data_IF_745860165588
#
_entry.id   IF_745860165588
#
_cell.length_a   1.000
_cell.length_b   1.000
_cell.length_c   1.000
_cell.angle_alpha   90.00
_cell.angle_beta   90.00
_cell.angle_gamma   90.00
#
_symmetry.space_group_name_H-M   'P 1'
#
loop_
_entity.id
_entity.type
_entity.pdbx_description
1 polymer ?
#
# COMPACT_ATOMS: atom_id res chain seq x y z
N UNK A 1 -17.38 -47.52 11.30
CA UNK A 1 -16.53 -47.26 10.40
C UNK A 1 -16.23 -45.88 9.70
N UNK A 2 -17.74 -45.59 9.07
CA UNK A 2 -17.63 -44.17 8.58
C UNK A 2 -18.24 -43.00 9.33
N UNK A 3 -18.53 -42.71 10.71
CA UNK A 3 -18.32 -41.64 11.61
C UNK A 3 -16.76 -41.44 11.85
N UNK A 4 -15.98 -42.24 12.22
CA UNK A 4 -14.40 -42.50 12.51
C UNK A 4 -13.73 -41.43 11.47
N UNK A 5 -13.62 -42.36 10.43
CA UNK A 5 -13.45 -41.50 9.13
C UNK A 5 -13.60 -40.19 8.90
N UNK A 6 -14.81 -39.70 9.00
CA UNK A 6 -15.48 -38.86 8.72
C UNK A 6 -15.28 -37.21 9.54
N UNK A 7 -14.76 -37.49 10.93
CA UNK A 7 -13.67 -36.89 11.89
C UNK A 7 -12.82 -36.93 11.32
N UNK A 8 -12.01 -37.80 11.10
CA UNK A 8 -10.52 -37.95 10.53
C UNK A 8 -10.63 -36.84 9.17
N UNK A 9 -11.24 -36.97 8.19
CA UNK A 9 -11.21 -36.21 7.14
C UNK A 9 -11.10 -35.14 7.60
N UNK A 10 -12.08 -34.84 8.82
CA UNK A 10 -12.40 -33.00 9.06
C UNK A 10 -11.28 -32.50 9.37
N UNK A 11 -10.61 -33.27 10.60
CA UNK A 11 -9.46 -32.73 11.27
C UNK A 11 -7.93 -33.17 10.64
N UNK A 12 -8.54 -33.28 9.44
CA UNK A 12 -7.46 -33.70 8.58
C UNK A 12 -7.11 -32.23 7.46
N UNK A 13 -8.37 -31.56 7.25
CA UNK A 13 -8.84 -31.11 6.35
C UNK A 13 -8.69 -29.84 7.32
N UNK A 14 -8.98 -29.51 8.89
CA UNK A 14 -8.54 -28.70 9.40
C UNK A 14 -6.95 -28.31 9.38
N UNK A 15 -6.45 -28.87 10.08
CA UNK A 15 -4.92 -28.68 10.31
C UNK A 15 -4.04 -27.92 8.53
N UNK A 16 -4.77 -28.81 7.60
CA UNK A 16 -3.68 -28.27 6.68
C UNK A 16 -4.49 -26.98 5.88
N UNK A 17 -5.51 -26.76 6.25
CA UNK A 17 -6.23 -25.38 6.23
C UNK A 17 -5.45 -23.89 7.30
N UNK A 18 -5.08 -24.96 8.44
CA UNK A 18 -4.30 -23.81 9.27
C UNK A 18 -2.77 -24.16 9.12
N UNK A 19 -2.12 -24.85 8.42
CA UNK A 19 -0.78 -24.76 7.81
C UNK A 19 -0.73 -23.49 6.86
N UNK A 20 -2.06 -23.61 5.54
CA UNK A 20 -1.53 -23.22 4.74
C UNK A 20 -2.10 -21.25 5.10
N UNK A 21 -1.79 -20.77 6.36
CA UNK A 21 -2.41 -19.47 6.38
C UNK A 21 -1.31 -18.73 6.56
N UNK A 22 -0.32 -18.96 6.11
CA UNK A 22 1.25 -17.91 6.12
C UNK A 22 1.64 -17.11 5.15
N UNK A 23 0.89 -16.90 4.52
CA UNK A 23 1.14 -16.17 3.07
C UNK A 23 -0.26 -14.74 2.87
N UNK A 24 0.68 -14.10 3.83
CA UNK A 24 0.02 -12.43 4.28
C UNK A 24 0.03 -11.66 2.74
N UNK A 25 -0.46 -10.63 2.47
CA UNK A 25 -0.55 -10.02 0.94
C UNK A 25 1.13 -8.99 1.46
N UNK A 26 1.80 -9.33 0.49
CA UNK A 26 3.14 -8.44 0.55
C UNK A 26 2.87 -7.13 -0.04
N UNK A 27 2.53 -6.34 1.04
CA UNK A 27 2.19 -4.80 0.02
C UNK A 27 3.49 -4.54 -0.39
N UNK A 28 3.81 -4.38 -1.82
CA UNK A 28 5.43 -3.60 -2.16
C UNK A 28 4.81 -2.15 -2.54
N UNK A 29 5.30 -1.25 -1.65
CA UNK A 29 5.34 0.01 -2.37
C UNK A 29 6.32 0.34 -3.43
N UNK A 30 5.66 0.97 -4.32
CA UNK A 30 6.51 1.51 -5.33
C UNK A 30 7.16 2.63 -4.78
N UNK A 31 8.65 2.51 -5.55
CA UNK A 31 9.40 3.61 -5.08
C UNK A 31 8.97 5.23 -5.92
N UNK A 32 8.83 6.43 -4.99
CA UNK A 32 7.93 7.45 -5.12
C UNK A 32 9.12 8.35 -6.38
N UNK A 33 8.62 8.80 -6.75
CA UNK A 33 9.58 9.69 -8.11
C UNK A 33 9.03 11.03 -7.67
N UNK A 34 9.88 11.81 -7.47
CA UNK A 34 9.74 13.54 -7.28
C UNK A 34 10.50 14.11 -8.79
N UNK A 35 9.43 15.46 -8.72
CA UNK A 35 9.78 16.33 -9.80
C UNK A 35 8.88 17.79 -9.48
N UNK A 36 9.85 18.87 -10.33
CA UNK A 36 9.91 20.21 -10.04
C UNK A 36 8.17 20.12 -10.27
N UNK A 37 7.17 20.89 -9.61
CA UNK A 37 5.99 21.21 -10.39
C UNK A 37 6.33 22.65 -11.48
N UNK A 38 5.50 22.79 -12.70
CA UNK A 38 5.17 23.37 -13.56
C UNK A 38 4.55 24.71 -13.09
N UNK A 39 3.44 24.17 -12.46
CA UNK A 39 2.49 25.49 -12.26
C UNK A 39 2.79 26.34 -10.75
N UNK A 40 3.54 25.32 -9.75
CA UNK A 40 3.63 26.20 -8.38
C UNK A 40 4.80 27.53 -8.84
N UNK A 41 4.56 28.58 -8.09
CA UNK A 41 4.85 29.70 -8.40
C UNK A 41 5.67 30.48 -7.08
N UNK A 42 6.62 30.96 -6.51
CA UNK A 42 7.01 31.44 -5.48
C UNK A 42 7.54 30.58 -4.73
N UNK A 43 8.21 31.11 -3.54
CA UNK A 43 8.22 30.28 -1.96
C UNK A 43 7.82 29.17 -1.44
N UNK A 44 7.88 28.15 -1.45
CA UNK A 44 6.94 26.80 -1.00
C UNK A 44 6.65 26.66 0.36
N UNK A 45 6.24 27.61 1.46
CA UNK A 45 5.88 27.41 2.84
C UNK A 45 4.69 27.00 2.93
N UNK A 46 3.64 26.52 1.80
CA UNK A 46 2.02 25.74 2.40
C UNK A 46 2.20 24.41 1.64
N UNK A 47 2.21 23.40 2.61
CA UNK A 47 2.48 22.21 1.86
C UNK A 47 1.15 22.08 1.09
N UNK A 48 0.09 22.11 1.93
CA UNK A 48 -1.70 21.79 1.45
C UNK A 48 -1.62 22.17 0.09
N UNK A 49 -1.45 23.60 0.00
CA UNK A 49 -1.33 24.60 -1.54
C UNK A 49 -0.37 23.84 -2.51
N UNK A 50 0.76 23.15 -2.03
CA UNK A 50 1.32 22.88 -3.23
C UNK A 50 1.35 21.48 -3.88
N UNK A 51 1.16 20.04 -2.81
CA UNK A 51 0.09 19.08 -2.86
C UNK A 51 -1.32 19.42 -3.69
N UNK A 52 -2.10 20.59 -3.52
CA UNK A 52 -3.26 20.89 -4.50
C UNK A 52 -3.08 21.39 -5.76
N UNK A 53 -1.58 21.46 -5.81
CA UNK A 53 -1.13 22.44 -7.39
C UNK A 53 -0.76 21.25 -8.02
N UNK A 54 0.61 20.32 -7.21
CA UNK A 54 0.32 19.18 -7.61
C UNK A 54 -0.49 17.93 -8.24
N UNK A 55 -1.65 17.86 -7.87
CA UNK A 55 -2.48 17.10 -8.23
C UNK A 55 -3.46 17.70 -8.96
N UNK A 56 -2.88 18.99 -9.42
CA UNK A 56 -3.63 19.55 -10.75
C UNK A 56 -2.78 19.39 -11.84
N UNK A 57 -1.34 18.55 -11.58
CA UNK A 57 -0.53 18.09 -12.91
C UNK A 57 -0.57 16.74 -12.28
N UNK A 58 -1.28 16.02 -12.14
CA UNK A 58 -2.10 14.34 -12.07
C UNK A 58 -0.58 14.08 -11.33
N UNK A 59 -0.11 14.12 -10.21
CA UNK A 59 0.73 13.88 -9.06
C UNK A 59 -0.33 13.23 -8.11
N UNK A 60 -0.41 12.44 -7.06
CA UNK A 60 -1.05 11.84 -6.19
C UNK A 60 -1.02 13.11 -4.84
N UNK A 61 0.46 13.62 -4.98
CA UNK A 61 0.31 14.71 -3.57
C UNK A 61 2.13 15.28 -3.87
N UNK A 62 2.32 16.33 -3.10
CA UNK A 62 3.53 17.09 -3.43
C UNK A 62 4.10 17.70 -1.75
N UNK A 63 4.98 17.99 -2.13
CA UNK A 63 5.82 18.66 -0.56
C UNK A 63 6.68 19.76 -1.14
N UNK A 64 6.76 20.57 0.17
CA UNK A 64 7.79 21.86 0.13
C UNK A 64 8.90 21.42 0.38
N UNK A 65 9.62 21.18 -0.36
CA UNK A 65 11.68 20.69 -0.48
C UNK A 65 12.25 22.26 -0.50
N UNK A 66 12.96 22.40 0.70
CA UNK A 66 14.11 23.42 1.75
C UNK A 66 14.55 23.80 0.21
N UNK A 67 15.54 24.74 0.64
CA UNK A 67 16.98 25.48 -0.13
C UNK A 67 17.55 23.90 -0.15
N UNK A 68 18.10 23.60 -1.24
CA UNK A 68 19.63 22.60 -1.24
C UNK A 68 20.20 22.73 -2.18
#
# INVERSE_FOLDING_TARGET
MAQFIRSSVSATFLLLVLLAVEMGPTTVEGRKCESPSHKFKGMCMNRDNCATVCQTEGYEDGKCEGFR
#
